data_IF_569325028187
#
_entry.id   IF_569325028187
#
_cell.length_a   1.000
_cell.length_b   1.000
_cell.length_c   1.000
_cell.angle_alpha   90.00
_cell.angle_beta   90.00
_cell.angle_gamma   90.00
#
_symmetry.space_group_name_H-M   'P 1'
#
loop_
_entity.id
_entity.type
_entity.pdbx_description
1 polymer ?
#
# COMPACT_ATOMS: atom_id res chain seq x y z
N UNK A 1 -4.00 -10.50 6.95
CA UNK A 1 -3.79 -11.62 5.80
C UNK A 1 -2.39 -11.18 4.95
N UNK A 2 -1.80 -12.31 4.38
CA UNK A 2 -0.44 -12.65 3.49
C UNK A 2 -0.88 -11.53 2.13
N UNK A 3 0.03 -11.69 1.67
CA UNK A 3 0.38 -11.03 0.13
C UNK A 3 -0.23 -12.21 -0.96
N UNK A 4 0.22 -13.29 -1.13
CA UNK A 4 0.07 -14.53 -1.63
C UNK A 4 -1.42 -14.60 -1.31
N UNK A 5 -2.09 -14.72 -0.46
CA UNK A 5 -3.66 -14.97 0.06
C UNK A 5 -4.59 -13.57 -0.81
N UNK A 6 -4.00 -12.25 -0.69
CA UNK A 6 -4.41 -10.82 -1.51
C UNK A 6 -4.89 -11.68 -3.02
N UNK A 7 -3.51 -11.98 -3.94
CA UNK A 7 -3.62 -12.47 -4.90
C UNK A 7 -4.70 -13.42 -5.54
N UNK A 8 -5.13 -14.43 -4.59
CA UNK A 8 -6.05 -15.05 -4.91
C UNK A 8 -7.29 -14.88 -4.76
N UNK A 9 -7.37 -13.84 -4.07
CA UNK A 9 -8.89 -13.12 -3.57
C UNK A 9 -9.32 -11.95 -4.49
N UNK A 10 -8.30 -11.21 -5.33
CA UNK A 10 -8.57 -10.59 -5.91
C UNK A 10 -7.65 -10.33 -7.32
N UNK A 11 -7.40 -11.74 -7.85
CA UNK A 11 -6.72 -11.13 -9.30
C UNK A 11 -6.66 -10.33 -10.15
N UNK A 12 -5.75 -9.52 -10.65
CA UNK A 12 -5.67 -8.61 -11.97
C UNK A 12 -6.71 -7.65 -11.11
N UNK A 13 -6.14 -7.27 -10.14
CA UNK A 13 -6.68 -5.63 -9.16
C UNK A 13 -5.80 -4.90 -8.98
N UNK A 14 -5.97 -3.92 -8.81
CA UNK A 14 -5.69 -2.59 -7.78
C UNK A 14 -6.30 -3.08 -6.46
N UNK A 15 -5.16 -2.95 -5.14
CA UNK A 15 -5.55 -3.28 -4.29
C UNK A 15 -5.08 -2.21 -3.26
N UNK A 16 -5.98 -1.22 -2.72
CA UNK A 16 -5.38 -0.47 -1.20
C UNK A 16 -5.54 -1.23 -0.47
N UNK A 17 -4.29 -1.46 0.76
CA UNK A 17 -3.97 -2.18 1.90
C UNK A 17 -3.62 -1.15 2.51
N UNK A 18 -4.16 -1.35 4.15
CA UNK A 18 -3.07 -1.01 4.93
C UNK A 18 -2.17 -2.10 5.76
N UNK A 19 -1.07 -1.86 5.69
CA UNK A 19 0.34 -2.71 6.46
C UNK A 19 -0.08 -2.35 8.08
N UNK A 20 -0.23 -4.03 8.36
CA UNK A 20 -0.66 -3.99 9.90
C UNK A 20 0.39 -4.31 10.76
N UNK A 21 1.53 -4.97 9.70
CA UNK A 21 3.10 -5.56 10.53
C UNK A 21 4.10 -5.16 9.24
N UNK A 22 5.11 -4.84 9.37
CA UNK A 22 5.85 -4.16 8.41
C UNK A 22 7.42 -4.83 9.15
N UNK A 23 8.28 -5.08 8.66
CA UNK A 23 10.05 -4.68 8.93
C UNK A 23 10.36 -3.70 7.97
N UNK A 24 11.38 -2.96 8.04
CA UNK A 24 12.26 -2.36 7.06
C UNK A 24 13.74 -3.06 7.47
N UNK A 25 14.56 -3.50 6.14
CA UNK A 25 15.43 -4.18 6.17
C UNK A 25 16.15 -3.72 4.79
N UNK A 26 17.56 -3.39 4.26
CA UNK A 26 18.32 -3.03 3.12
C UNK A 26 17.15 -1.92 2.39
N UNK A 27 16.89 -0.84 3.35
CA UNK A 27 15.56 0.14 2.32
C UNK A 27 14.70 -0.84 1.84
N UNK A 28 14.08 -1.34 2.17
CA UNK A 28 13.25 -2.04 1.60
C UNK A 28 11.82 -2.49 2.94
N UNK A 29 10.81 -2.02 2.53
CA UNK A 29 9.36 -2.02 3.62
C UNK A 29 8.90 -3.78 3.11
N UNK A 30 9.37 -4.73 3.87
CA UNK A 30 8.82 -5.61 3.94
C UNK A 30 7.49 -6.13 5.05
N UNK A 31 6.29 -6.04 3.94
CA UNK A 31 5.00 -6.62 4.89
C UNK A 31 4.76 -7.99 5.04
N UNK A 32 4.36 -7.96 6.22
CA UNK A 32 4.45 -9.18 6.87
C UNK A 32 2.59 -9.43 6.92
N UNK A 33 1.61 -8.47 7.71
CA UNK A 33 0.43 -8.64 7.56
C UNK A 33 0.05 -7.67 7.01
N UNK A 34 -1.10 -7.41 5.97
CA UNK A 34 -1.75 -6.50 5.34
C UNK A 34 -3.25 -6.21 5.91
N UNK A 35 -4.26 -5.50 5.30
CA UNK A 35 -5.84 -5.60 5.58
C UNK A 35 -6.28 -4.84 4.21
N UNK A 36 -7.02 -5.68 3.51
CA UNK A 36 -7.17 -4.96 2.32
C UNK A 36 -8.42 -3.75 2.68
N UNK A 37 -8.25 -2.74 2.33
CA UNK A 37 -9.30 -1.99 2.45
C UNK A 37 -10.57 -1.89 1.24
N UNK A 38 -9.75 -1.88 0.04
CA UNK A 38 -10.49 -2.27 -1.52
C UNK A 38 -9.74 -2.51 -2.38
N UNK A 39 -10.68 -2.91 -3.61
CA UNK A 39 -9.77 -3.38 -4.54
C UNK A 39 -10.48 -2.26 -6.05
N UNK A 40 -9.88 -2.17 -7.08
CA UNK A 40 -10.19 -1.50 -8.20
C UNK A 40 -9.50 -1.89 -9.72
N UNK A 41 -10.23 -1.75 -10.73
CA UNK A 41 -9.59 -1.84 -11.87
C UNK A 41 -8.77 -0.54 -12.35
N UNK A 42 -9.06 0.04 -11.98
CA UNK A 42 -8.41 1.97 -12.39
C UNK A 42 -7.59 2.18 -11.25
N UNK A 43 -6.18 2.44 -11.50
CA UNK A 43 -5.45 3.20 -10.93
C UNK A 43 -5.55 4.39 -10.13
N UNK A 44 -6.41 5.10 -10.64
CA UNK A 44 -7.06 6.87 -10.28
C UNK A 44 -8.06 6.14 -9.34
N UNK A 45 -8.90 5.61 -9.03
CA UNK A 45 -10.01 4.96 -8.05
C UNK A 45 -9.37 4.57 -7.16
N UNK A 46 -7.73 3.82 -7.06
CA UNK A 46 -6.85 3.81 -6.11
C UNK A 46 -6.20 4.80 -5.32
N UNK A 47 -5.77 5.85 -6.16
CA UNK A 47 -5.33 6.90 -5.99
C UNK A 47 -5.84 7.76 -4.89
N UNK A 48 -6.98 8.12 -5.55
CA UNK A 48 -8.25 8.85 -4.96
C UNK A 48 -8.74 8.01 -3.66
N UNK A 49 -8.69 7.12 -3.21
CA UNK A 49 -9.34 6.53 -2.01
C UNK A 49 -8.22 6.62 -1.31
N UNK A 50 -6.65 6.21 -1.92
CA UNK A 50 -5.65 6.42 -1.14
C UNK A 50 -5.28 7.81 -0.28
N UNK A 51 -5.81 8.75 -0.47
CA UNK A 51 -5.76 10.44 -0.98
C UNK A 51 -7.04 10.65 0.43
N UNK A 52 -7.83 9.83 0.39
CA UNK A 52 -9.19 9.73 1.20
C UNK A 52 -8.41 9.90 2.96
N UNK A 53 -8.04 7.79 2.45
CA UNK A 53 -7.88 7.25 3.86
C UNK A 53 -6.51 7.47 4.48
N UNK A 54 -5.49 8.42 3.79
CA UNK A 54 -4.60 9.27 4.21
C UNK A 54 -4.60 10.55 4.77
N UNK A 55 -5.62 11.48 4.39
CA UNK A 55 -6.07 12.45 5.00
C UNK A 55 -6.30 12.31 6.22
N UNK A 56 -7.41 11.55 6.40
CA UNK A 56 -8.18 11.06 7.53
C UNK A 56 -7.55 10.67 8.76
N UNK A 57 -6.21 9.67 8.26
CA UNK A 57 -5.30 9.32 9.02
C UNK A 57 -4.03 8.98 8.37
N UNK A 58 -3.33 10.30 8.44
CA UNK A 58 -1.50 10.16 7.70
C UNK A 58 -0.64 9.31 8.56
N UNK A 59 -1.03 8.80 10.02
CA UNK A 59 0.09 7.99 10.88
C UNK A 59 -0.12 6.50 10.49
N UNK A 60 -1.25 6.36 9.64
CA UNK A 60 -1.02 5.14 9.07
C UNK A 60 -0.91 4.74 7.91
N UNK A 61 -0.39 3.41 7.51
CA UNK A 61 0.79 3.02 6.71
C UNK A 61 -0.23 2.35 5.29
N UNK A 62 -0.27 3.20 4.26
CA UNK A 62 -1.27 2.76 3.46
C UNK A 62 -0.46 2.68 2.18
N UNK A 63 -0.67 1.51 1.42
CA UNK A 63 -0.54 1.15 0.29
C UNK A 63 -1.24 0.60 -0.96
N UNK A 64 -0.88 1.18 -2.40
CA UNK A 64 -1.60 0.47 -3.57
C UNK A 64 -0.62 -0.52 -4.33
N UNK A 65 -1.06 -1.55 -4.68
CA UNK A 65 -0.50 -2.28 -5.09
C UNK A 65 -1.37 -2.90 -6.35
N UNK A 66 -0.16 -3.47 -7.17
CA UNK A 66 -1.49 -4.54 -8.16
C UNK A 66 -1.18 -5.84 -8.30
N UNK A 67 -2.29 -6.55 -8.16
CA UNK A 67 -1.61 -8.28 -7.78
C UNK A 67 -1.39 -9.37 -8.79
N UNK A 68 -1.11 -8.52 -9.81
CA UNK A 68 -0.22 -9.12 -10.83
C UNK A 68 0.73 -9.31 -10.17
N UNK A 69 2.17 -8.80 -9.52
CA UNK A 69 3.28 -8.88 -8.94
C UNK A 69 2.84 -9.94 -7.99
N UNK A 70 4.17 -10.82 -7.99
CA UNK A 70 4.45 -11.92 -6.77
C UNK A 70 4.49 -11.18 -5.78
N UNK A 71 5.20 -10.57 -5.64
CA UNK A 71 6.27 -9.92 -4.27
C UNK A 71 5.43 -8.96 -3.81
N UNK A 72 5.62 -8.05 -3.00
CA UNK A 72 5.63 -6.54 -2.59
C UNK A 72 7.27 -6.16 -2.71
N UNK A 73 6.96 -5.22 -3.76
CA UNK A 73 8.31 -4.53 -3.55
C UNK A 73 8.38 -3.14 -3.66
N UNK A 74 8.39 -2.97 -1.82
CA UNK A 74 7.99 -1.24 -1.60
C UNK A 74 9.58 -0.82 -0.93
N UNK A 75 10.29 -0.11 -1.81
CA UNK A 75 11.08 0.88 -1.36
C UNK A 75 10.92 1.92 -0.59
N UNK A 76 11.56 1.99 0.79
CA UNK A 76 11.99 2.90 1.56
C UNK A 76 12.47 4.27 1.21
N UNK A 77 11.49 5.20 0.18
CA UNK A 77 12.35 6.40 0.10
C UNK A 77 12.35 7.54 1.27
N UNK A 78 14.02 7.65 2.11
CA UNK A 78 13.41 8.38 2.96
C UNK A 78 13.41 9.94 2.22
N UNK A 79 12.32 11.14 2.60
CA UNK A 79 11.93 11.53 1.85
C UNK A 79 12.76 13.04 2.82
N UNK A 80 13.79 13.41 1.96
CA UNK A 80 14.36 14.48 1.84
C UNK A 80 13.42 16.10 1.41
N UNK A 81 12.93 15.91 1.07
CA UNK A 81 11.82 17.33 1.01
C UNK A 81 11.57 18.03 1.94
N UNK A 82 10.90 19.29 2.11
CA UNK A 82 10.51 20.10 2.89
C UNK A 82 8.94 20.02 2.86
N UNK A 83 8.16 19.53 3.11
CA UNK A 83 6.66 19.60 3.44
C UNK A 83 6.64 20.67 2.99
N UNK A 84 6.29 22.06 2.33
CA UNK A 84 5.25 23.17 2.53
C UNK A 84 4.55 23.24 3.60
N UNK A 85 4.70 23.91 4.48
CA UNK A 85 3.60 24.69 5.21
C UNK A 85 2.53 24.92 4.63
N UNK A 86 1.33 24.57 4.46
CA UNK A 86 0.49 25.45 3.79
C UNK A 86 -0.95 25.05 4.74
#
# INVERSE_FOLDING_TARGET
MKWPKVRKQFPDRWVLFEAISAKSANQQRQVEELAVISDFDDTNCAWQAYKEHHLADPSREYYIYHTSHEHLEIMEQPFTGVRGLQ
#
